data_IF_597984599221
#
_entry.id   IF_597984599221
#
_cell.length_a   1.000
_cell.length_b   1.000
_cell.length_c   1.000
_cell.angle_alpha   90.00
_cell.angle_beta   90.00
_cell.angle_gamma   90.00
#
_symmetry.space_group_name_H-M   'P 1'
#
loop_
_entity.id
_entity.type
_entity.pdbx_description
1 polymer ?
#
# COMPACT_ATOMS: atom_id res chain seq x y z
N UNK A 1 0.13 -2.40 7.96
CA UNK A 1 0.51 -3.56 8.64
C UNK A 1 1.46 -4.62 8.30
N UNK A 2 1.47 -4.92 6.82
CA UNK A 2 2.35 -5.49 6.82
C UNK A 2 2.96 -5.03 4.98
N UNK A 3 4.10 -4.56 5.02
CA UNK A 3 5.05 -3.84 4.29
C UNK A 3 5.54 -4.88 3.16
N UNK A 4 5.96 -6.34 3.20
CA UNK A 4 6.99 -6.92 2.61
C UNK A 4 5.91 -8.01 2.07
N UNK A 5 6.13 -8.52 1.02
CA UNK A 5 5.51 -9.71 0.24
C UNK A 5 5.96 -10.28 -0.30
N UNK A 6 5.49 -11.59 -0.85
CA UNK A 6 6.23 -12.59 -1.57
C UNK A 6 7.23 -13.46 -0.57
N UNK A 7 8.01 -13.72 -1.15
CA UNK A 7 9.86 -14.58 -1.09
C UNK A 7 10.61 -13.19 0.06
N UNK A 8 10.19 -12.74 1.15
CA UNK A 8 10.63 -11.96 2.11
C UNK A 8 12.33 -12.54 2.39
N UNK A 9 12.46 -13.64 2.41
CA UNK A 9 13.53 -14.34 2.79
C UNK A 9 14.56 -15.25 1.70
N UNK A 10 14.20 -14.22 0.34
CA UNK A 10 15.56 -14.78 -0.85
C UNK A 10 16.33 -14.24 -0.38
N UNK A 11 17.72 -14.86 -1.15
CA UNK A 11 19.10 -14.48 -1.34
C UNK A 11 18.83 -12.94 -2.31
N UNK A 12 19.88 -12.23 -2.01
CA UNK A 12 20.13 -10.97 -2.77
C UNK A 12 20.04 -11.37 -4.20
N UNK A 13 21.09 -12.82 -4.69
CA UNK A 13 21.07 -13.26 -5.63
C UNK A 13 19.67 -13.36 -6.76
N UNK A 14 18.97 -13.80 -6.03
CA UNK A 14 17.82 -14.52 -6.41
C UNK A 14 16.39 -13.63 -7.43
N UNK A 15 17.49 -12.42 -6.96
CA UNK A 15 15.93 -11.46 -7.74
C UNK A 15 17.12 -10.36 -8.36
N UNK A 16 17.45 -10.06 -9.33
CA UNK A 16 18.15 -9.36 -9.75
C UNK A 16 17.68 -8.21 -10.28
N UNK A 17 16.38 -8.27 -10.56
CA UNK A 17 15.59 -6.83 -11.29
C UNK A 17 14.99 -6.29 -10.53
N UNK A 18 15.30 -4.98 -10.08
CA UNK A 18 14.49 -4.34 -9.44
C UNK A 18 13.53 -2.95 -10.16
N UNK A 19 12.05 -3.36 -10.11
CA UNK A 19 11.31 -1.73 -10.82
C UNK A 19 10.80 -1.15 -9.37
N UNK A 20 10.40 0.13 -9.22
CA UNK A 20 10.11 1.36 -8.42
C UNK A 20 8.80 1.95 -9.04
N UNK A 21 7.88 1.57 -8.41
CA UNK A 21 6.71 2.51 -8.46
C UNK A 21 6.82 4.52 -7.84
N UNK A 22 7.02 5.09 -8.36
CA UNK A 22 7.16 6.09 -7.46
C UNK A 22 6.36 7.51 -8.37
N UNK A 23 6.01 8.11 -7.56
CA UNK A 23 5.05 9.39 -7.61
C UNK A 23 5.51 10.63 -7.70
N UNK A 24 5.21 11.35 -8.83
CA UNK A 24 5.88 12.55 -9.82
C UNK A 24 4.93 13.54 -8.78
N UNK A 25 4.43 13.62 -7.95
CA UNK A 25 3.45 14.56 -7.55
C UNK A 25 3.79 14.98 -6.17
N UNK A 26 3.85 15.61 -5.40
CA UNK A 26 3.80 16.20 -4.03
C UNK A 26 2.49 15.72 -3.34
N UNK A 27 2.20 14.84 -3.20
CA UNK A 27 0.49 14.82 -1.93
C UNK A 27 0.94 13.61 -0.82
N UNK A 28 -0.56 13.73 -0.58
CA UNK A 28 -0.75 12.82 1.01
C UNK A 28 -1.20 11.30 0.09
N UNK A 29 -0.64 10.03 0.53
CA UNK A 29 -1.20 9.06 0.13
C UNK A 29 -2.01 8.40 1.29
N UNK A 30 -3.48 8.39 1.21
CA UNK A 30 -4.04 7.41 2.39
C UNK A 30 -3.83 5.98 3.12
N UNK A 31 -3.39 5.42 3.96
CA UNK A 31 -3.46 4.68 4.35
C UNK A 31 -4.59 3.30 4.30
N UNK A 32 -5.86 3.93 3.34
CA UNK A 32 -6.36 2.69 2.64
C UNK A 32 -6.28 2.55 1.06
N UNK A 33 -5.57 3.77 0.17
CA UNK A 33 -5.03 3.47 -0.84
C UNK A 33 -3.94 2.28 -1.17
N UNK A 34 -2.77 2.49 -0.03
CA UNK A 34 -1.93 2.24 0.56
C UNK A 34 -2.11 0.45 0.27
N UNK A 35 -2.73 0.01 1.25
CA UNK A 35 -3.37 -1.10 1.40
C UNK A 35 -4.48 -2.15 0.04
N UNK A 36 -5.11 -1.19 -0.54
CA UNK A 36 -5.65 -1.44 -1.71
C UNK A 36 -4.70 -1.60 -2.70
N UNK A 37 -3.72 -1.03 -2.98
CA UNK A 37 -2.50 -0.75 -3.96
C UNK A 37 -2.05 -2.27 -4.17
N UNK A 38 -1.90 -2.66 -2.77
CA UNK A 38 -1.04 -3.60 -2.55
C UNK A 38 -1.33 -4.77 -2.30
N UNK A 39 -2.78 -4.95 -2.10
CA UNK A 39 -3.66 -6.07 -2.23
C UNK A 39 -3.61 -6.49 -3.64
N UNK A 40 -4.18 -5.20 -4.80
CA UNK A 40 -4.19 -5.89 -5.75
C UNK A 40 -2.47 -6.06 -6.81
N UNK A 41 -1.27 -5.14 -6.40
CA UNK A 41 -0.65 -5.76 -6.83
C UNK A 41 -0.19 -7.57 -6.17
N UNK A 42 0.08 -8.06 -5.18
CA UNK A 42 0.05 -9.01 -4.82
C UNK A 42 -0.48 -10.05 -5.59
N UNK A 43 -2.08 -9.72 -5.11
CA UNK A 43 -3.26 -10.82 -6.16
C UNK A 43 -2.81 -10.80 -7.88
N UNK A 44 -2.48 -9.91 -8.43
CA UNK A 44 -1.79 -10.20 -9.57
C UNK A 44 -0.68 -10.78 -10.06
N UNK A 45 0.43 -10.70 -9.34
CA UNK A 45 1.94 -10.80 -9.19
C UNK A 45 1.86 -12.52 -9.05
N UNK A 46 0.90 -12.75 -7.82
CA UNK A 46 1.24 -14.26 -7.19
C UNK A 46 0.27 -14.93 -8.54
N UNK A 47 -0.77 -14.57 -9.03
CA UNK A 47 -1.19 -15.04 -10.29
C UNK A 47 -0.36 -15.33 -11.69
N UNK A 48 0.00 -14.18 -11.57
CA UNK A 48 1.01 -14.34 -12.87
C UNK A 48 2.60 -14.88 -13.06
N UNK A 49 3.44 -14.97 -11.76
CA UNK A 49 4.40 -15.53 -11.31
C UNK A 49 4.64 -16.07 -10.49
N UNK A 50 3.43 -16.61 -9.61
CA UNK A 50 3.79 -17.19 -8.37
C UNK A 50 3.94 -17.06 -7.38
N UNK A 51 3.81 -17.12 -6.19
CA UNK A 51 3.87 -16.87 -4.87
C UNK A 51 5.37 -16.24 -4.70
N UNK A 52 5.99 -17.16 -5.16
CA UNK A 52 7.36 -17.12 -4.72
C UNK A 52 8.29 -16.29 -5.66
N UNK A 53 7.73 -16.38 -6.85
CA UNK A 53 8.17 -15.35 -8.60
C UNK A 53 8.98 -13.89 -7.86
N UNK A 54 8.58 -13.28 -6.88
CA UNK A 54 8.91 -11.98 -6.11
C UNK A 54 8.48 -11.69 -5.05
N UNK A 55 9.33 -10.13 -4.53
CA UNK A 55 9.64 -9.41 -3.58
C UNK A 55 9.14 -8.55 -3.55
N UNK A 56 8.17 -7.95 -2.77
CA UNK A 56 7.35 -6.36 -3.22
C UNK A 56 7.41 -5.95 -1.85
N UNK A 57 7.76 -4.18 -1.65
CA UNK A 57 8.00 -3.35 -0.49
C UNK A 57 7.54 -2.49 -1.04
N UNK A 58 6.31 -2.28 0.59
CA UNK A 58 6.14 -0.80 0.30
C UNK A 58 7.17 -0.08 1.11
N UNK A 59 7.09 1.34 0.96
CA UNK A 59 8.41 2.10 1.04
C UNK A 59 7.90 3.14 1.94
N UNK A 60 5.99 3.81 1.87
CA UNK A 60 5.90 4.45 2.52
C UNK A 60 5.46 4.11 3.74
N UNK A 61 5.32 5.05 4.75
CA UNK A 61 4.38 4.54 6.18
C UNK A 61 3.85 5.57 6.13
N UNK A 62 2.25 4.99 6.40
CA UNK A 62 1.73 6.45 6.74
C UNK A 62 1.67 6.63 8.15
N UNK A 63 2.43 8.13 8.67
CA UNK A 63 2.01 8.62 10.11
C UNK A 63 1.51 9.88 10.19
N UNK A 64 1.09 10.09 9.02
CA UNK A 64 0.62 11.27 9.17
C UNK A 64 -1.06 10.84 9.65
N UNK A 65 -1.67 11.61 10.97
CA UNK A 65 -3.14 11.61 10.97
C UNK A 65 -4.65 13.09 10.48
N UNK A 66 -4.70 12.41 9.53
CA UNK A 66 -6.07 13.37 9.09
C UNK A 66 -7.00 13.92 10.02
N UNK A 67 -7.15 15.28 10.34
CA UNK A 67 -8.81 15.42 11.34
C UNK A 67 -9.64 15.90 10.56
N UNK A 68 -10.96 15.48 10.84
CA UNK A 68 -12.36 15.48 10.69
C UNK A 68 -13.10 16.29 11.70
N UNK A 69 -13.67 17.13 11.18
CA UNK A 69 -14.46 18.53 11.93
C UNK A 69 -15.63 17.74 11.39
N UNK A 70 -16.50 16.30 11.92
CA UNK A 70 -17.81 15.91 11.73
C UNK A 70 -19.15 16.77 12.50
N UNK A 71 -20.03 17.17 11.54
CA UNK A 71 -21.13 17.42 11.64
C UNK A 71 -22.11 16.29 11.34
N UNK A 72 -23.49 16.60 12.25
CA UNK A 72 -24.56 15.62 12.18
C UNK A 72 -25.68 16.04 10.86
N UNK A 73 -25.61 14.34 10.25
CA UNK A 73 -26.58 14.85 9.08
C UNK A 73 -28.03 14.67 9.82
N UNK A 74 -28.62 14.63 10.83
CA UNK A 74 -29.72 14.46 10.99
C UNK A 74 -30.64 15.89 11.15
N UNK A 75 -31.95 15.76 11.29
CA UNK A 75 -32.44 16.78 11.90
C UNK A 75 -32.47 17.40 13.11
N UNK A 76 -32.39 18.60 13.95
CA UNK A 76 -32.02 19.00 14.72
C UNK A 76 -30.93 19.07 14.94
N UNK A 77 -29.39 19.17 14.34
CA UNK A 77 -28.28 19.07 14.49
C UNK A 77 -27.50 20.08 15.47
N UNK A 78 -28.06 21.21 15.81
CA UNK A 78 -27.87 22.32 16.17
C UNK A 78 -28.90 22.58 17.43
N UNK A 79 -29.56 21.51 17.93
CA UNK A 79 -30.93 22.06 19.36
C UNK A 79 -30.23 20.67 20.09
#
# INVERSE_FOLDING_TARGET
>A
RIFDLGRKKAKVDEFPLCGHMVSDEYEQLSSEALEAARICANKYMVKSCGKDGFHIRVRLHPFHVIRINKMLSCAGADR
#
